data_IF_729878683913
#
_entry.id   IF_729878683913
#
_cell.length_a   1.000
_cell.length_b   1.000
_cell.length_c   1.000
_cell.angle_alpha   90.00
_cell.angle_beta   90.00
_cell.angle_gamma   90.00
#
_symmetry.space_group_name_H-M   'P 1'
#
loop_
_entity.id
_entity.type
_entity.pdbx_description
1 polymer ?
#
# COMPACT_ATOMS: atom_id res chain seq x y z
N UNK A 1 -14.45 23.06 -29.53
CA UNK A 1 -14.59 22.78 -28.12
C UNK A 1 -13.64 21.35 -28.39
N UNK A 2 -12.93 21.53 -27.46
CA UNK A 2 -12.03 20.39 -26.92
C UNK A 2 -12.57 20.08 -25.88
N UNK A 3 -13.36 18.93 -25.38
CA UNK A 3 -13.75 18.00 -24.19
C UNK A 3 -12.64 17.89 -23.04
N UNK A 4 -12.61 18.61 -21.68
CA UNK A 4 -11.69 17.49 -20.89
C UNK A 4 -12.07 16.56 -20.08
N UNK A 5 -12.22 15.57 -20.05
CA UNK A 5 -12.68 14.49 -19.17
C UNK A 5 -11.59 14.95 -17.68
N UNK A 6 -12.49 14.71 -16.82
CA UNK A 6 -12.01 14.20 -15.66
C UNK A 6 -11.50 12.43 -15.11
N UNK A 7 -11.23 12.48 -14.05
CA UNK A 7 -10.91 11.09 -13.40
C UNK A 7 -11.65 10.16 -13.80
N UNK A 8 -12.68 10.61 -13.59
CA UNK A 8 -14.21 10.03 -13.91
C UNK A 8 -14.69 9.28 -15.76
N UNK A 9 -13.79 10.16 -16.39
CA UNK A 9 -14.07 9.76 -17.91
C UNK A 9 -15.27 10.79 -18.27
N UNK A 10 -15.60 11.69 -17.38
CA UNK A 10 -16.70 13.02 -17.64
C UNK A 10 -16.14 13.98 -18.78
N UNK A 11 -16.82 14.06 -19.39
CA UNK A 11 -16.25 15.30 -20.36
C UNK A 11 -17.13 16.90 -20.37
N UNK A 12 -16.51 17.77 -19.57
CA UNK A 12 -17.03 18.80 -19.48
C UNK A 12 -15.59 20.23 -21.25
N UNK A 13 -17.18 20.86 -21.43
CA UNK A 13 -16.75 21.62 -22.71
C UNK A 13 -16.46 23.20 -21.85
N UNK A 14 -15.32 23.67 -22.16
CA UNK A 14 -15.39 24.92 -21.37
C UNK A 14 -15.15 25.75 -22.77
N UNK A 15 -15.75 26.98 -22.77
CA UNK A 15 -16.13 27.67 -23.87
C UNK A 15 -15.36 29.03 -23.66
N UNK A 16 -14.05 29.10 -23.32
CA UNK A 16 -13.37 30.77 -23.31
C UNK A 16 -12.00 30.36 -24.27
N UNK A 17 -12.38 31.42 -25.68
CA UNK A 17 -11.60 31.83 -26.79
C UNK A 17 -10.45 32.80 -26.19
N UNK A 18 -9.20 31.88 -25.50
CA UNK A 18 -7.93 32.63 -25.96
C UNK A 18 -6.61 31.45 -25.16
N UNK A 19 -6.09 30.75 -26.22
CA UNK A 19 -4.90 30.14 -25.89
C UNK A 19 -5.00 28.84 -24.82
N UNK A 20 -5.63 27.56 -25.67
CA UNK A 20 -5.35 26.66 -25.10
C UNK A 20 -4.99 25.92 -26.72
N UNK A 21 -3.79 25.41 -26.74
CA UNK A 21 -3.56 24.43 -27.42
C UNK A 21 -3.50 23.27 -26.81
N UNK A 22 -4.67 22.32 -27.40
CA UNK A 22 -5.11 20.45 -26.28
C UNK A 22 -3.49 20.07 -26.43
N UNK A 23 -2.88 20.23 -25.43
CA UNK A 23 -1.45 19.02 -25.07
C UNK A 23 -1.69 17.34 -24.44
N UNK A 24 -2.24 17.47 -25.56
CA UNK A 24 -1.95 15.71 -25.28
C UNK A 24 -0.72 15.19 -24.37
N UNK A 25 -1.16 14.48 -23.19
CA UNK A 25 -0.47 14.22 -22.32
C UNK A 25 -0.63 12.69 -22.03
N UNK A 26 0.44 12.22 -23.63
CA UNK A 26 0.32 10.64 -23.25
C UNK A 26 1.29 10.06 -21.68
N UNK A 27 0.41 10.09 -20.75
CA UNK A 27 0.53 8.93 -19.96
C UNK A 27 1.25 7.78 -20.52
N UNK A 28 2.65 7.38 -20.63
CA UNK A 28 3.05 6.31 -21.21
C UNK A 28 2.89 5.31 -19.75
N UNK A 29 2.16 3.85 -20.15
CA UNK A 29 2.80 3.08 -18.73
C UNK A 29 3.78 3.32 -18.17
N UNK A 30 4.02 3.62 -17.22
CA UNK A 30 5.66 2.77 -16.63
C UNK A 30 5.53 1.97 -16.13
N UNK A 31 6.80 1.09 -16.52
CA UNK A 31 6.85 -0.47 -16.68
C UNK A 31 6.94 -0.43 -14.89
N UNK A 32 5.80 -0.38 -14.46
CA UNK A 32 5.84 -0.27 -12.62
C UNK A 32 6.31 -2.13 -12.86
N UNK A 33 7.28 -1.90 -11.06
CA UNK A 33 7.82 -3.35 -10.85
C UNK A 33 6.83 -4.19 -10.15
N UNK A 34 6.76 -5.32 -10.48
CA UNK A 34 5.64 -6.08 -9.97
C UNK A 34 6.06 -6.27 -8.43
N UNK A 35 4.91 -6.31 -7.61
CA UNK A 35 5.09 -6.34 -6.62
C UNK A 35 5.27 -7.96 -5.98
N UNK A 36 5.79 -8.08 -4.79
CA UNK A 36 6.63 -9.10 -4.48
C UNK A 36 5.84 -9.75 -3.05
N UNK A 37 6.07 -10.72 -2.81
CA UNK A 37 5.15 -11.26 -1.70
C UNK A 37 5.99 -10.74 -0.32
N UNK A 38 4.87 -10.58 1.09
CA UNK A 38 5.98 -10.71 2.32
C UNK A 38 6.79 -11.46 2.69
N UNK A 39 6.48 -12.82 1.70
CA UNK A 39 7.50 -13.89 2.18
C UNK A 39 8.82 -13.61 1.55
N UNK A 40 9.02 -13.29 0.21
CA UNK A 40 9.77 -12.68 -0.54
C UNK A 40 10.97 -11.80 0.28
N UNK A 41 10.16 -11.06 0.99
CA UNK A 41 10.86 -9.66 1.54
C UNK A 41 11.50 -10.02 3.03
N UNK A 42 10.79 -11.08 3.53
CA UNK A 42 11.13 -11.36 4.92
C UNK A 42 12.78 -12.75 4.36
N UNK A 43 12.30 -13.11 3.52
CA UNK A 43 13.47 -14.03 2.79
C UNK A 43 14.73 -13.42 2.41
N UNK A 44 14.62 -12.25 1.63
CA UNK A 44 15.67 -11.33 1.37
C UNK A 44 15.76 -10.43 1.66
N UNK A 45 16.42 -10.06 2.91
CA UNK A 45 16.63 -8.94 3.72
C UNK A 45 17.61 -7.58 2.53
N UNK A 46 18.49 -8.18 2.09
CA UNK A 46 19.49 -7.74 1.46
C UNK A 46 18.75 -7.16 0.10
N UNK A 47 17.76 -7.06 -0.48
CA UNK A 47 16.62 -6.70 -0.99
C UNK A 47 16.21 -5.22 -0.95
N UNK A 48 16.07 -5.10 0.43
CA UNK A 48 15.09 -4.16 0.85
C UNK A 48 15.67 -2.77 0.07
N UNK A 49 15.19 -1.61 0.22
CA UNK A 49 15.59 -0.61 -0.74
C UNK A 49 15.81 0.63 0.38
N UNK A 50 15.20 0.31 1.44
CA UNK A 50 15.51 0.53 2.99
C UNK A 50 15.66 0.01 4.39
N UNK A 51 16.26 0.61 5.60
CA UNK A 51 16.68 0.01 6.95
C UNK A 51 16.00 0.19 7.67
N UNK A 52 14.60 1.15 7.62
CA UNK A 52 13.43 1.84 8.37
C UNK A 52 12.51 2.03 7.85
N UNK A 53 11.32 1.51 8.20
CA UNK A 53 9.61 2.10 7.59
C UNK A 53 9.01 2.33 8.70
N UNK A 54 8.07 3.70 8.34
CA UNK A 54 7.12 3.55 9.78
C UNK A 54 5.90 2.76 9.72
N UNK A 55 5.38 2.49 10.15
CA UNK A 55 4.05 1.87 10.86
C UNK A 55 2.89 2.31 11.80
N UNK A 56 1.79 2.67 11.50
CA UNK A 56 1.36 3.81 12.19
C UNK A 56 2.05 5.11 11.89
N UNK A 57 2.62 5.14 13.77
CA UNK A 57 3.49 6.41 14.06
C UNK A 57 4.48 6.17 14.46
N UNK A 58 5.00 4.97 14.66
CA UNK A 58 6.26 4.50 15.05
C UNK A 58 6.89 3.91 13.84
N UNK A 59 8.42 4.15 14.17
CA UNK A 59 9.50 3.97 12.49
C UNK A 59 10.25 2.83 13.55
N UNK A 60 10.05 1.84 12.17
CA UNK A 60 11.05 0.17 12.64
C UNK A 60 12.57 0.21 12.21
N UNK A 61 13.28 -0.30 13.03
CA UNK A 61 14.54 -0.58 12.14
C UNK A 61 14.30 -1.85 11.11
N UNK A 62 14.88 -2.36 10.28
CA UNK A 62 14.86 -3.15 9.62
C UNK A 62 14.44 -4.46 10.79
N UNK A 63 15.80 -4.76 11.53
CA UNK A 63 15.63 -5.66 12.30
C UNK A 63 14.53 -5.76 13.33
N UNK A 64 13.97 -4.92 13.93
CA UNK A 64 12.24 -5.21 13.95
C UNK A 64 11.53 -5.32 13.37
N UNK A 65 11.55 -5.04 11.86
CA UNK A 65 10.41 -5.13 10.69
C UNK A 65 10.72 -6.85 10.57
N UNK A 66 11.94 -6.99 10.45
CA UNK A 66 11.86 -8.58 10.17
C UNK A 66 11.77 -9.28 11.30
N UNK A 67 11.95 -9.15 12.77
CA UNK A 67 11.63 -9.86 13.76
C UNK A 67 9.45 -10.01 13.72
N UNK A 68 9.23 -8.59 13.15
CA UNK A 68 7.45 -8.84 13.23
C UNK A 68 7.27 -9.81 11.61
N UNK A 69 8.00 -10.12 10.84
CA UNK A 69 7.38 -10.81 9.93
C UNK A 69 8.11 -12.50 10.03
N UNK A 70 8.93 -12.68 11.50
CA UNK A 70 9.02 -14.10 11.50
C UNK A 70 7.79 -14.10 12.96
N UNK A 71 7.45 -13.69 13.57
CA UNK A 71 6.48 -13.65 14.46
C UNK A 71 5.37 -14.30 14.28
N UNK A 72 5.19 -15.39 14.65
CA UNK A 72 3.40 -16.29 14.26
C UNK A 72 2.14 -14.77 14.60
N UNK A 73 1.32 -15.17 13.83
CA UNK A 73 0.14 -13.50 13.78
C UNK A 73 -0.69 -13.98 14.80
N UNK A 74 -0.81 -15.75 14.95
CA UNK A 74 -1.49 -16.07 16.43
C UNK A 74 -2.80 -15.95 16.96
N UNK A 75 -3.40 -15.16 15.44
CA UNK A 75 -4.66 -14.25 16.24
C UNK A 75 -4.53 -13.04 16.21
N UNK A 76 -3.71 -12.50 16.62
CA UNK A 76 -3.33 -10.80 16.38
C UNK A 76 -3.52 -9.68 15.10
N UNK A 77 -4.47 -9.56 14.97
CA UNK A 77 -5.34 -9.00 13.57
C UNK A 77 -4.23 -7.18 13.37
N UNK A 78 -3.05 -7.01 14.42
CA UNK A 78 -2.13 -6.11 14.29
C UNK A 78 -1.24 -6.94 13.72
N UNK A 79 -1.02 -8.15 13.82
CA UNK A 79 0.48 -8.54 13.43
C UNK A 79 0.09 -9.21 11.94
N UNK A 80 -1.54 -9.55 11.53
CA UNK A 80 -2.31 -9.55 10.16
C UNK A 80 -1.33 -8.37 9.15
N UNK A 81 -2.09 -7.36 9.84
CA UNK A 81 -2.11 -6.12 8.78
C UNK A 81 -0.57 -5.35 8.91
N UNK A 82 0.08 -5.90 9.66
CA UNK A 82 1.69 -5.39 9.95
C UNK A 82 2.15 -5.99 8.82
N UNK A 83 2.33 -7.47 8.79
CA UNK A 83 2.83 -8.08 7.28
C UNK A 83 3.01 -7.88 6.44
N UNK A 84 1.29 -7.64 5.94
CA UNK A 84 0.90 -7.07 4.45
C UNK A 84 1.12 -5.58 4.16
N UNK A 85 1.56 -4.67 5.60
CA UNK A 85 2.01 -3.28 5.09
C UNK A 85 3.22 -3.21 5.05
N UNK A 86 3.81 -3.75 5.65
CA UNK A 86 5.93 -3.90 5.25
C UNK A 86 5.75 -4.62 3.88
N UNK A 87 5.28 -5.46 3.82
CA UNK A 87 5.76 -5.83 2.41
C UNK A 87 4.86 -4.85 0.87
N UNK A 88 3.70 -3.62 1.21
CA UNK A 88 3.31 -3.56 0.87
C UNK A 88 4.15 -1.90 0.31
N UNK A 89 4.85 -1.63 1.28
CA UNK A 89 5.81 -0.14 1.59
C UNK A 89 6.85 -0.28 0.65
N UNK A 90 7.23 -1.90 0.63
CA UNK A 90 8.01 -2.33 0.36
C UNK A 90 8.49 -2.40 -0.60
N UNK A 91 7.21 -3.11 -1.53
CA UNK A 91 6.76 -2.96 -2.85
C UNK A 91 6.94 -1.48 -3.55
N UNK A 92 6.01 -0.80 -2.95
CA UNK A 92 6.20 0.65 -3.26
C UNK A 92 7.53 1.56 -3.60
N UNK A 93 8.31 1.33 -2.54
CA UNK A 93 9.86 1.88 -2.60
C UNK A 93 10.69 1.18 -3.58
N UNK A 94 9.77 -0.29 -3.94
CA UNK A 94 10.98 -0.94 -5.15
C UNK A 94 10.45 -0.54 -6.81
N UNK A 95 9.63 0.47 -6.24
CA UNK A 95 8.66 0.94 -7.82
C UNK A 95 7.76 0.12 -8.50
N UNK A 96 6.83 -0.85 -7.66
CA UNK A 96 5.63 -0.60 -7.89
C UNK A 96 4.71 0.46 -7.49
N UNK A 97 3.61 0.56 -8.40
CA UNK A 97 2.14 1.29 -8.48
C UNK A 97 1.89 1.23 -7.48
N UNK A 98 1.64 2.64 -6.48
CA UNK A 98 0.75 2.67 -5.36
C UNK A 98 0.02 2.78 -5.78
N UNK A 99 -1.07 3.23 -6.61
CA UNK A 99 -2.36 3.91 -7.44
C UNK A 99 -3.38 2.88 -6.42
N UNK A 100 -3.37 1.55 -6.70
CA UNK A 100 -4.52 0.50 -6.61
C UNK A 100 -4.55 0.58 -4.87
N UNK A 101 -3.60 0.87 -4.30
CA UNK A 101 -3.69 0.23 -2.69
C UNK A 101 -2.75 1.36 -1.94
N UNK A 102 -3.03 2.91 -2.40
CA UNK A 102 -2.37 4.63 -1.74
C UNK A 102 -3.76 4.18 -0.30
N UNK A 103 -4.74 4.33 -0.59
CA UNK A 103 -5.84 4.28 0.33
C UNK A 103 -5.87 3.10 1.30
N UNK A 104 -5.39 1.75 1.07
CA UNK A 104 -5.05 0.88 1.60
C UNK A 104 -3.93 0.82 2.96
N UNK A 105 -2.45 1.73 2.35
CA UNK A 105 -1.72 1.59 3.24
C UNK A 105 -1.63 3.18 4.27
N UNK A 106 -3.05 4.06 3.74
CA UNK A 106 -3.03 5.18 4.89
C UNK A 106 -4.08 5.01 5.71
N UNK A 107 -4.96 3.78 5.52
CA UNK A 107 -5.54 3.18 6.52
C UNK A 107 -5.06 2.18 7.22
N UNK A 108 -3.98 1.62 6.80
CA UNK A 108 -3.93 0.39 7.61
C UNK A 108 -2.65 1.16 8.53
N UNK A 109 -2.12 2.07 8.19
CA UNK A 109 -0.87 3.43 9.70
C UNK A 109 -2.28 3.98 10.33
N UNK A 110 -3.70 4.06 10.03
CA UNK A 110 -4.52 5.00 10.63
C UNK A 110 -4.91 4.05 11.74
N UNK A 111 -5.06 2.47 11.22
CA UNK A 111 -5.42 1.66 12.34
C UNK A 111 -4.42 1.07 13.32
N UNK A 112 -3.33 0.98 13.04
CA UNK A 112 -2.35 0.83 13.87
C UNK A 112 -1.98 1.98 14.58
N UNK A 113 -2.09 3.32 14.32
CA UNK A 113 -2.05 4.31 15.36
C UNK A 113 -2.98 4.25 16.20
N UNK A 114 -4.16 4.22 15.55
CA UNK A 114 -5.58 4.27 16.54
C UNK A 114 -5.70 3.30 17.83
N UNK A 115 -4.90 1.78 17.34
CA UNK A 115 -4.66 0.66 18.56
C UNK A 115 -3.61 0.75 19.16
N UNK A 116 -2.66 1.83 19.06
CA UNK A 116 -1.81 2.43 20.08
C UNK A 116 -0.10 2.06 19.25
N UNK A 117 -0.39 1.95 18.01
CA UNK A 117 0.92 2.04 17.03
C UNK A 117 2.00 1.23 17.39
N UNK A 118 2.09 0.55 18.40
CA UNK A 118 3.48 -0.44 18.29
C UNK A 118 3.21 -1.59 18.48
N UNK A 119 3.46 -2.44 17.41
CA UNK A 119 3.37 -3.80 17.17
C UNK A 119 3.85 -4.55 17.43
N UNK A 120 3.55 -5.94 18.10
CA UNK A 120 2.31 -6.43 17.98
C UNK A 120 1.06 -6.03 19.36
N UNK A 121 -0.06 -5.36 19.04
CA UNK A 121 -1.03 -4.81 19.40
C UNK A 121 -1.98 -5.57 20.18
N UNK A 122 -1.95 -7.08 20.01
CA UNK A 122 -3.09 -8.05 20.49
C UNK A 122 -4.21 -7.89 20.05
N UNK A 123 -4.85 -6.95 18.84
CA UNK A 123 -6.16 -6.97 18.47
C UNK A 123 -6.75 -8.13 18.42
N UNK A 124 -7.35 -9.01 18.89
CA UNK A 124 -8.78 -9.80 18.18
C UNK A 124 -9.38 -9.74 17.00
N UNK A 125 -9.44 -10.43 15.46
CA UNK A 125 -10.02 -10.31 14.70
C UNK A 125 -11.18 -10.21 14.89
N UNK A 126 -12.54 -10.89 16.09
CA UNK A 126 -13.51 -10.91 16.04
C UNK A 126 -13.82 -9.51 16.52
N UNK A 127 -13.42 -8.52 17.37
CA UNK A 127 -13.68 -6.76 17.18
C UNK A 127 -13.65 -5.98 16.00
N UNK A 128 -14.27 -5.53 15.79
CA UNK A 128 -14.89 -3.85 14.85
C UNK A 128 -13.43 -3.68 14.73
N UNK A 129 -12.13 -2.98 15.25
CA UNK A 129 -10.92 -2.84 14.81
C UNK A 129 -10.26 -3.72 14.21
N UNK A 130 -10.58 -4.94 14.89
CA UNK A 130 -9.64 -6.17 14.32
C UNK A 130 -9.88 -6.81 12.82
N UNK A 131 -11.14 -6.45 12.57
CA UNK A 131 -12.00 -6.84 11.66
C UNK A 131 -11.26 -5.89 10.35
N UNK A 132 -11.88 -4.35 10.68
CA UNK A 132 -10.76 -3.27 9.61
C UNK A 132 -10.04 -3.86 9.81
N UNK A 133 -8.62 -4.41 10.43
CA UNK A 133 -7.51 -4.35 10.35
C UNK A 133 -7.39 -5.65 9.05
N UNK A 134 -8.32 -6.66 9.11
CA UNK A 134 -7.92 -8.25 8.60
C UNK A 134 -8.30 -7.86 7.18
N UNK A 135 -9.41 -6.66 6.76
CA UNK A 135 -9.90 -6.20 5.78
C UNK A 135 -9.31 -5.37 4.99
N UNK A 136 -8.56 -5.19 5.49
CA UNK A 136 -7.22 -3.57 4.76
C UNK A 136 -6.30 -4.97 4.46
N UNK A 137 -5.73 -5.63 5.54
CA UNK A 137 -4.40 -6.62 5.18
C UNK A 137 -5.07 -7.26 3.89
N UNK A 138 -6.20 -7.70 3.74
CA UNK A 138 -6.78 -8.67 2.39
C UNK A 138 -6.05 -7.74 0.67
N UNK A 139 -6.95 -6.42 0.79
CA UNK A 139 -6.50 -5.58 0.40
C UNK A 139 -5.24 -5.36 -0.55
N UNK A 140 -4.36 -5.07 0.89
CA UNK A 140 -2.98 -5.30 0.56
C UNK A 140 -2.34 -7.03 0.20
N UNK A 141 -2.58 -8.07 0.37
CA UNK A 141 -2.44 -9.08 -0.03
C UNK A 141 -2.76 -9.23 -1.32
N UNK A 142 -3.53 -8.98 -1.65
CA UNK A 142 -3.98 -9.04 -3.29
C UNK A 142 -3.25 -7.68 -4.03
N UNK A 143 -2.72 -6.47 -3.45
CA UNK A 143 -1.98 -6.12 -4.33
C UNK A 143 0.12 -6.68 -3.91
N UNK A 144 0.20 -7.41 -2.83
CA UNK A 144 1.60 -8.04 -2.53
C UNK A 144 1.96 -8.96 -3.46
N UNK A 145 0.72 -9.42 -3.83
CA UNK A 145 0.59 -10.79 -4.95
C UNK A 145 0.38 -10.56 -6.39
N UNK A 146 -0.07 -9.65 -6.36
CA UNK A 146 0.54 -8.64 -7.96
C UNK A 146 -1.08 -8.54 -8.84
N UNK A 147 -2.31 -9.33 -8.37
CA UNK A 147 -3.58 -9.49 -8.19
C UNK A 147 -4.30 -8.11 -8.55
N UNK A 148 -3.41 -6.83 -7.79
CA UNK A 148 -3.76 -5.48 -8.34
C UNK A 148 -2.99 -4.66 -9.20
N UNK A 149 -1.95 -5.23 -9.73
CA UNK A 149 -0.75 -4.86 -10.89
C UNK A 149 -0.93 -5.27 -12.41
N UNK A 150 -1.17 -4.40 -13.10
CA UNK A 150 -1.52 -4.39 -14.53
C UNK A 150 -0.11 -5.31 -14.88
N UNK A 151 -0.20 -6.66 -15.72
CA UNK A 151 1.21 -7.27 -16.34
C UNK A 151 1.81 -8.42 -14.91
N UNK A 152 1.47 -8.31 -14.41
CA UNK A 152 1.93 -9.11 -13.00
C UNK A 152 0.22 -9.77 -12.79
#
# INVERSE_FOLDING_TARGET
>A
MCAIADFEGLVTESDEANNTGCVSVQVLPQASTCPLSQGFWKNHPGAWPVDAIVLGNHTYAKDELLGLLRTPVRGDASLILAHQLIAAKLNVLAGADPTPVAAAISQADALLQAAGGVVPLGVKPSTPTGQAMVDVASTLDLFNNGSLSRGC
#
